data_IF_999285456635
#
_entry.id   IF_999285456635
#
_cell.length_a   1.000
_cell.length_b   1.000
_cell.length_c   1.000
_cell.angle_alpha   90.00
_cell.angle_beta   90.00
_cell.angle_gamma   90.00
#
_symmetry.space_group_name_H-M   'P 1'
#
loop_
_entity.id
_entity.type
_entity.pdbx_description
1 polymer ?
#
# COMPACT_ATOMS: atom_id res chain seq x y z
N UNK A 1 -16.86 3.80 0.79
CA UNK A 1 -15.80 3.64 0.32
C UNK A 1 -15.27 2.39 0.10
N UNK A 2 -13.94 2.46 -0.46
CA UNK A 2 -13.48 1.04 -0.32
C UNK A 2 -11.89 0.58 -0.26
N UNK A 3 -11.69 -0.57 -0.63
CA UNK A 3 -10.39 -0.71 -0.04
C UNK A 3 -9.72 -1.58 -1.11
N UNK A 4 -8.14 -0.98 -0.97
CA UNK A 4 -7.19 -1.47 -2.15
C UNK A 4 -6.92 -2.75 -1.40
N UNK A 5 -7.04 -4.56 -1.40
CA UNK A 5 -6.14 -5.05 -0.68
C UNK A 5 -5.59 -5.97 -1.85
N UNK A 6 -4.83 -6.67 -0.88
CA UNK A 6 -3.59 -7.44 -1.21
C UNK A 6 -3.78 -8.72 -0.51
N UNK A 7 -3.90 -10.00 -1.89
CA UNK A 7 -4.24 -11.24 -0.79
C UNK A 7 -2.92 -11.72 -1.63
N UNK A 8 -2.67 -13.22 -0.35
CA UNK A 8 -1.75 -14.04 -1.20
C UNK A 8 -2.43 -15.93 -1.22
N UNK A 9 -2.55 -15.82 -2.67
CA UNK A 9 -3.28 -16.79 -3.05
C UNK A 9 -2.71 -18.48 -2.72
N UNK A 10 -1.46 -19.18 -2.89
CA UNK A 10 -0.83 -20.24 -2.48
C UNK A 10 0.02 -19.78 -0.83
N UNK A 11 0.23 -19.50 -0.28
CA UNK A 11 1.03 -19.14 1.00
C UNK A 11 1.90 -20.41 1.36
N UNK A 12 1.38 -21.77 0.89
CA UNK A 12 2.51 -23.07 1.24
C UNK A 12 2.87 -23.44 0.04
N UNK A 13 2.51 -23.15 -1.20
CA UNK A 13 3.28 -23.85 -2.57
C UNK A 13 3.60 -22.67 -2.94
N UNK A 14 2.77 -21.57 -3.51
CA UNK A 14 3.94 -20.15 -3.71
C UNK A 14 3.25 -19.01 -2.84
N UNK A 15 4.51 -18.85 -2.06
CA UNK A 15 4.01 -17.41 -1.27
C UNK A 15 3.93 -16.24 -2.18
N UNK A 16 5.25 -16.06 -3.15
CA UNK A 16 4.86 -15.28 -4.45
C UNK A 16 4.25 -15.12 -4.84
N UNK A 17 2.84 -16.08 -5.02
CA UNK A 17 1.65 -15.33 -5.54
C UNK A 17 0.85 -14.82 -5.33
N UNK A 18 0.43 -13.37 -5.33
CA UNK A 18 -0.02 -12.49 -4.94
C UNK A 18 -1.08 -12.09 -5.82
N UNK A 19 -2.75 -11.68 -5.61
CA UNK A 19 -3.92 -10.77 -5.77
C UNK A 19 -3.67 -9.28 -5.76
N UNK A 20 -3.89 -8.10 -6.30
CA UNK A 20 -4.25 -7.24 -5.52
C UNK A 20 -5.53 -6.65 -6.28
N UNK A 21 -6.79 -6.09 -5.27
CA UNK A 21 -8.03 -5.79 -6.72
C UNK A 21 -8.28 -4.27 -5.06
N UNK A 22 -9.58 -4.23 -5.76
CA UNK A 22 -10.01 -3.02 -5.00
C UNK A 22 -11.63 -3.51 -4.74
N UNK A 23 -12.17 -3.55 -3.59
CA UNK A 23 -13.16 -4.04 -2.61
C UNK A 23 -13.89 -3.09 -2.15
N UNK A 24 -15.22 -3.56 -2.34
CA UNK A 24 -16.31 -2.43 -1.58
C UNK A 24 -16.19 -3.45 0.38
N UNK A 25 -16.21 -4.53 0.32
CA UNK A 25 -16.39 -5.38 1.49
C UNK A 25 -15.48 -6.74 0.96
N UNK A 26 -14.24 -6.89 2.30
CA UNK A 26 -13.06 -7.85 2.11
C UNK A 26 -13.61 -8.80 2.44
N UNK A 27 -14.45 -9.02 3.19
CA UNK A 27 -15.25 -10.63 3.85
C UNK A 27 -15.77 -11.48 2.33
N UNK A 28 -16.38 -10.70 1.78
CA UNK A 28 -17.23 -11.49 0.26
C UNK A 28 -16.24 -10.82 -0.75
N UNK A 29 -15.10 -10.25 -0.92
CA UNK A 29 -14.26 -10.65 -2.06
C UNK A 29 -13.48 -11.59 -1.52
N UNK A 30 -13.06 -11.96 -0.22
CA UNK A 30 -11.90 -13.39 0.02
C UNK A 30 -12.60 -14.94 0.62
N UNK A 31 -14.09 -14.55 0.28
CA UNK A 31 -14.85 -15.84 -0.36
C UNK A 31 -14.81 -16.04 -1.54
N UNK A 32 -15.16 -14.76 -2.66
CA UNK A 32 -15.08 -15.22 -3.86
C UNK A 32 -13.76 -15.77 -4.64
N UNK A 33 -12.56 -15.29 -3.52
CA UNK A 33 -11.39 -15.46 -4.08
C UNK A 33 -10.88 -17.19 -3.77
N UNK A 34 -12.08 -17.47 -2.23
CA UNK A 34 -11.36 -18.64 -2.15
C UNK A 34 -12.45 -19.91 -2.87
N UNK A 35 -12.89 -19.14 -3.60
CA UNK A 35 -13.72 -19.73 -4.57
C UNK A 35 -12.98 -20.67 -5.45
N UNK A 36 -11.91 -20.24 -5.88
CA UNK A 36 -11.23 -20.38 -6.96
C UNK A 36 -9.60 -20.86 -6.27
N UNK A 37 -9.16 -19.88 -5.48
CA UNK A 37 -7.75 -19.84 -4.25
C UNK A 37 -8.48 -20.17 -3.25
N UNK A 38 -8.48 -22.01 -3.03
CA UNK A 38 -8.72 -22.03 -1.27
C UNK A 38 -8.33 -21.76 -0.26
N UNK A 39 -6.56 -21.82 -0.79
CA UNK A 39 -5.56 -21.37 0.46
C UNK A 39 -5.41 -19.87 0.65
N UNK A 40 -6.08 -19.26 0.08
CA UNK A 40 -5.74 -17.35 -0.26
C UNK A 40 -6.31 -16.85 0.94
N UNK A 41 -5.30 -15.74 1.42
CA UNK A 41 -5.56 -15.09 2.52
C UNK A 41 -5.32 -13.55 2.56
N UNK A 42 -5.72 -12.23 3.15
CA UNK A 42 -5.69 -11.39 3.56
C UNK A 42 -4.40 -10.92 3.52
N UNK A 43 -3.58 -10.21 2.95
CA UNK A 43 -2.42 -9.76 3.68
C UNK A 43 -1.97 -8.40 4.34
N UNK A 44 -3.14 -7.41 3.65
CA UNK A 44 -3.44 -5.95 4.10
C UNK A 44 -4.45 -5.55 3.32
N UNK A 45 -5.11 -4.61 3.85
CA UNK A 45 -5.65 -3.94 2.95
C UNK A 45 -5.94 -2.30 3.07
N UNK A 46 -5.81 -1.29 2.50
CA UNK A 46 -5.61 0.72 2.55
C UNK A 46 -6.79 0.89 1.83
N UNK A 47 -7.87 2.02 2.97
CA UNK A 47 -8.56 3.26 2.17
C UNK A 47 -8.39 3.47 0.70
N UNK A 48 -9.18 3.34 -0.22
CA UNK A 48 -8.95 3.74 -1.36
C UNK A 48 -9.90 3.56 -2.11
N UNK A 49 -10.07 5.12 -2.78
CA UNK A 49 -11.49 5.48 -4.01
C UNK A 49 -11.43 4.77 -4.88
N UNK A 50 -12.68 3.75 -5.79
CA UNK A 50 -12.71 3.21 -7.08
C UNK A 50 -11.50 3.76 -8.20
N UNK A 51 -11.46 4.47 -8.38
CA UNK A 51 -11.12 5.71 -9.55
C UNK A 51 -9.69 5.19 -9.34
N UNK A 52 -9.03 5.42 -7.95
CA UNK A 52 -7.61 4.73 -8.24
C UNK A 52 -6.91 3.48 -7.77
N UNK A 53 -8.01 2.84 -7.75
CA UNK A 53 -7.35 0.83 -7.76
C UNK A 53 -6.94 0.66 -8.80
N UNK A 54 -6.91 0.83 -9.99
CA UNK A 54 -6.34 0.52 -11.31
C UNK A 54 -4.77 1.39 -11.25
N UNK A 55 -4.60 2.75 -10.98
CA UNK A 55 -3.55 3.31 -10.56
C UNK A 55 -2.72 2.70 -9.77
N UNK A 56 -3.04 2.64 -8.77
CA UNK A 56 -2.34 1.88 -7.16
C UNK A 56 -1.75 0.69 -8.03
N UNK A 57 -2.70 -0.17 -8.56
CA UNK A 57 -2.23 -1.35 -9.23
C UNK A 57 -0.68 -1.67 -10.04
N UNK A 58 -1.61 -0.40 -10.75
CA UNK A 58 -0.24 0.14 -11.74
C UNK A 58 1.08 0.19 -11.46
N UNK A 59 0.93 1.47 -10.27
CA UNK A 59 2.15 1.62 -9.59
C UNK A 59 3.06 0.64 -8.91
N UNK A 60 2.31 0.27 -8.23
CA UNK A 60 2.68 -0.82 -6.99
C UNK A 60 3.29 -2.07 -7.80
N UNK A 61 2.65 -2.39 -9.12
CA UNK A 61 3.50 -3.41 -10.10
C UNK A 61 4.35 -3.30 -11.04
N UNK A 62 4.91 -2.20 -10.71
CA UNK A 62 5.61 -1.38 -11.56
C UNK A 62 7.30 -2.09 -11.77
N UNK A 63 7.42 -2.50 -10.59
CA UNK A 63 8.84 -3.06 -10.41
C UNK A 63 8.89 -4.65 -9.25
N UNK A 64 9.83 -5.52 -9.55
CA UNK A 64 9.67 -6.42 -9.06
C UNK A 64 8.36 -7.27 -8.40
N UNK A 65 7.65 -7.17 -9.82
CA UNK A 65 6.19 -8.27 -9.91
C UNK A 65 6.28 -8.56 -11.28
N UNK A 66 5.74 -9.58 -11.52
CA UNK A 66 5.55 -10.41 -12.63
C UNK A 66 3.86 -10.39 -13.10
N UNK A 67 3.48 -10.37 -14.23
CA UNK A 67 2.17 -10.67 -14.26
C UNK A 67 1.78 -12.10 -14.94
N UNK A 68 0.99 -12.66 -13.96
CA UNK A 68 0.34 -13.83 -14.35
C UNK A 68 -0.92 -13.70 -14.72
N UNK A 69 -2.21 -12.93 -14.43
CA UNK A 69 -3.06 -12.41 -14.93
C UNK A 69 -3.31 -11.12 -15.16
N UNK A 70 -4.83 -10.15 -15.03
CA UNK A 70 -4.99 -8.83 -14.90
C UNK A 70 -4.68 -8.06 -13.61
N UNK A 71 -5.05 -9.45 -12.65
CA UNK A 71 -4.89 -9.01 -11.19
C UNK A 71 -3.66 -9.73 -10.07
N UNK A 72 -3.28 -10.88 -11.16
CA UNK A 72 -2.99 -11.80 -10.29
C UNK A 72 -1.40 -11.58 -10.33
N UNK A 73 -0.02 -11.44 -9.70
CA UNK A 73 1.12 -11.45 -10.22
C UNK A 73 2.30 -12.43 -9.51
N UNK A 74 3.10 -12.63 -9.85
CA UNK A 74 4.38 -13.50 -9.03
C UNK A 74 5.04 -11.80 -8.40
N UNK A 75 5.84 -11.91 -7.05
CA UNK A 75 6.42 -11.14 -6.99
C UNK A 75 7.65 -11.20 -6.39
N UNK A 76 8.85 -10.58 -6.18
CA UNK A 76 10.22 -11.00 -5.53
C UNK A 76 9.95 -11.36 -4.18
N UNK A 77 9.25 -10.68 -3.31
CA UNK A 77 9.27 -10.08 -1.58
C UNK A 77 8.14 -10.22 -1.60
N UNK A 78 6.55 -10.71 -0.76
CA UNK A 78 5.79 -9.78 -0.09
C UNK A 78 5.79 -8.84 0.56
N UNK A 79 7.19 -8.92 1.38
CA UNK A 79 7.81 -7.73 2.48
C UNK A 79 7.29 -6.61 1.43
N UNK A 80 8.55 -6.56 0.40
CA UNK A 80 8.77 -5.42 -0.09
C UNK A 80 7.40 -4.88 -1.09
N UNK A 81 6.84 -5.65 -1.13
CA UNK A 81 5.28 -5.00 -1.91
C UNK A 81 4.12 -4.32 -1.31
N UNK A 82 4.57 -5.07 0.49
CA UNK A 82 3.51 -4.43 1.29
C UNK A 82 4.07 -2.85 1.30
N UNK A 83 5.39 -3.18 1.60
CA UNK A 83 6.05 -1.55 1.99
C UNK A 83 5.84 -1.13 0.78
N UNK A 84 5.92 -1.46 -0.24
CA UNK A 84 5.53 -0.08 -1.25
C UNK A 84 4.04 0.09 -1.54
N UNK A 85 3.02 -0.68 -1.15
CA UNK A 85 1.51 -0.34 -0.31
C UNK A 85 1.67 0.78 0.07
N UNK A 86 2.10 -0.02 1.32
CA UNK A 86 1.89 1.47 2.52
C UNK A 86 2.61 2.36 2.29
N UNK A 87 3.49 2.90 2.02
CA UNK A 87 4.48 3.56 1.03
C UNK A 87 2.93 4.69 -0.11
N UNK A 88 2.82 4.04 -0.81
CA UNK A 88 1.90 4.29 -2.11
C UNK A 88 1.06 5.19 -1.40
N UNK A 89 -0.15 3.99 -0.41
CA UNK A 89 -1.53 5.10 0.27
C UNK A 89 -0.66 6.02 1.01
N UNK A 90 0.39 5.55 1.90
CA UNK A 90 0.59 7.02 2.59
C UNK A 90 0.61 8.40 2.03
N UNK A 91 1.27 8.47 0.87
CA UNK A 91 1.15 9.70 -0.45
C UNK A 91 -0.50 9.65 -0.73
N UNK A 92 -0.97 8.77 -0.55
CA UNK A 92 -2.51 8.92 -1.48
C UNK A 92 -3.00 9.66 -0.69
N UNK A 93 -3.53 10.55 0.69
CA UNK A 93 -4.05 11.57 0.70
C UNK A 93 -3.21 13.06 0.68
N UNK A 94 -1.92 12.68 0.45
CA UNK A 94 -1.00 14.11 0.08
C UNK A 94 -1.62 14.40 -1.67
N UNK A 95 -1.72 13.52 -2.53
CA UNK A 95 -1.60 13.66 -4.09
C UNK A 95 -3.33 14.48 -4.15
N UNK A 96 -3.95 14.24 -2.88
CA UNK A 96 -5.13 15.00 -3.53
C UNK A 96 -5.45 16.18 -2.40
N UNK A 97 -4.44 16.68 -1.87
CA UNK A 97 -4.40 18.06 -0.97
C UNK A 97 -3.56 18.59 -1.84
N UNK A 98 -3.44 19.24 -3.02
CA UNK A 98 -2.77 20.00 -3.83
C UNK A 98 -1.55 19.59 -4.73
N UNK A 99 -2.00 19.30 -6.02
CA UNK A 99 -1.02 19.55 -6.79
C UNK A 99 0.38 18.84 -6.93
N UNK A 100 0.89 18.11 -7.50
CA UNK A 100 2.02 16.90 -8.17
C UNK A 100 2.71 16.71 -6.97
N UNK A 101 2.97 15.32 -6.55
CA UNK A 101 4.13 14.96 -5.81
C UNK A 101 5.56 16.13 -5.90
N UNK A 102 5.73 16.29 -5.02
CA UNK A 102 7.24 17.42 -4.76
C UNK A 102 8.38 16.37 -5.37
N UNK A 103 9.51 17.02 -5.84
CA UNK A 103 10.55 15.84 -6.45
C UNK A 103 10.88 15.21 -5.36
N UNK A 104 11.20 15.74 -3.92
CA UNK A 104 11.58 14.92 -2.94
C UNK A 104 10.66 13.48 -2.45
N UNK A 105 9.49 13.77 -3.15
CA UNK A 105 8.94 12.53 -2.73
C UNK A 105 8.73 11.63 -3.75
N UNK A 106 9.22 12.31 -4.89
CA UNK A 106 9.21 10.91 -5.96
C UNK A 106 10.85 10.35 -5.75
N UNK A 107 11.66 11.23 -5.01
CA UNK A 107 12.72 10.48 -5.38
C UNK A 107 12.65 9.54 -4.32
N UNK A 108 12.23 9.83 -2.88
CA UNK A 108 11.70 8.73 -1.51
C UNK A 108 11.03 7.22 -1.92
N UNK A 109 10.23 7.66 -2.81
CA UNK A 109 9.47 6.76 -3.52
C UNK A 109 10.14 5.66 -4.20
N UNK A 110 11.13 6.42 -5.17
CA UNK A 110 11.77 5.35 -6.08
C UNK A 110 13.28 4.87 -5.06
N UNK A 111 13.27 5.35 -4.39
CA UNK A 111 14.56 4.49 -3.27
C UNK A 111 14.25 3.40 -2.66
N UNK A 112 12.62 3.94 -1.75
CA UNK A 112 12.24 2.87 -1.08
C UNK A 112 11.62 1.56 -2.12
N UNK A 113 10.91 1.95 -3.37
CA UNK A 113 10.66 0.86 -4.42
C UNK A 113 11.99 -0.28 -4.69
N UNK A 114 12.63 0.84 -5.59
CA UNK A 114 13.48 0.06 -5.92
C UNK A 114 14.99 -0.19 -5.39
N UNK A 115 15.29 0.15 -4.00
CA UNK A 115 16.36 0.42 -3.39
C UNK A 115 17.83 1.05 -3.45
N UNK A 116 18.62 0.75 -2.91
CA UNK A 116 19.80 1.49 -3.05
C UNK A 116 20.45 1.30 -4.32
N UNK A 117 21.24 2.69 -5.13
CA UNK A 117 21.52 2.95 -6.25
C UNK A 117 20.78 2.88 -7.40
N UNK A 118 19.74 3.69 -7.32
CA UNK A 118 18.61 3.81 -8.41
C UNK A 118 18.35 5.33 -9.00
N UNK A 119 18.72 6.38 -7.36
CA UNK A 119 18.95 7.84 -8.21
C UNK A 119 20.19 8.22 -8.66
N UNK A 120 20.58 9.65 -8.64
CA UNK A 120 21.77 9.99 -8.95
C UNK A 120 22.22 10.11 -7.45
N UNK A 121 23.88 9.56 -7.52
CA UNK A 121 24.40 9.50 -6.27
C UNK A 121 24.14 11.45 -5.21
N UNK A 122 23.88 12.13 -5.86
CA UNK A 122 23.47 13.54 -5.35
C UNK A 122 21.88 13.13 -4.87
N UNK A 123 20.99 12.65 -5.26
CA UNK A 123 19.02 12.60 -4.90
C UNK A 123 19.92 11.23 -3.50
N UNK A 124 20.36 10.42 -3.70
CA UNK A 124 20.53 9.51 -2.91
C UNK A 124 21.02 10.09 -1.72
N UNK A 125 21.94 10.88 -1.93
CA UNK A 125 22.77 11.10 -0.30
C UNK A 125 21.44 12.35 0.30
N UNK A 126 20.19 12.53 0.16
CA UNK A 126 19.01 13.12 0.75
C UNK A 126 17.92 12.38 1.49
N UNK A 127 18.31 10.96 0.86
CA UNK A 127 17.42 10.04 1.43
C UNK A 127 17.52 9.70 2.61
N UNK A 128 18.12 9.32 3.68
CA UNK A 128 18.05 9.27 4.99
C UNK A 128 17.41 10.62 5.35
N UNK A 129 17.60 11.71 5.40
CA UNK A 129 16.90 12.62 5.68
C UNK A 129 15.47 13.04 5.44
N UNK A 130 15.20 12.90 4.45
CA UNK A 130 13.50 12.20 3.79
C UNK A 130 12.95 11.09 4.23
N UNK A 131 13.78 10.12 5.14
CA UNK A 131 13.06 9.07 5.68
C UNK A 131 12.82 9.55 6.78
N UNK A 132 13.95 10.36 7.80
CA UNK A 132 13.46 10.78 9.01
C UNK A 132 12.46 11.80 8.95
N UNK A 133 12.23 12.81 8.12
CA UNK A 133 10.95 13.73 8.07
C UNK A 133 9.73 13.25 7.54
N UNK A 134 9.87 11.91 6.98
CA UNK A 134 8.68 10.85 6.58
C UNK A 134 8.27 10.41 7.92
N UNK A 135 9.43 9.52 8.48
CA UNK A 135 8.55 8.78 10.30
C UNK A 135 7.90 9.77 10.70
N UNK A 136 8.97 11.12 10.90
CA UNK A 136 7.85 12.12 11.93
C UNK A 136 6.74 12.12 11.67
N UNK A 137 6.34 12.38 10.42
CA UNK A 137 5.18 13.07 9.57
C UNK A 137 4.30 11.65 10.21
N UNK A 138 4.66 10.68 10.47
CA UNK A 138 3.89 9.26 10.49
C UNK A 138 3.39 9.20 12.07
N UNK A 139 4.12 9.57 12.91
CA UNK A 139 3.92 9.62 13.80
C UNK A 139 3.06 10.68 14.83
N UNK A 140 2.77 11.93 14.39
CA UNK A 140 2.31 13.03 14.10
C UNK A 140 0.60 13.19 14.10
N UNK A 141 0.43 11.98 13.26
CA UNK A 141 -0.77 11.44 12.69
C UNK A 141 -1.82 10.89 13.22
N UNK A 142 -1.01 10.22 13.85
CA UNK A 142 -1.61 9.27 15.30
C UNK A 142 -1.99 9.82 16.28
N UNK A 143 -1.90 10.81 16.66
CA UNK A 143 -2.08 11.54 17.51
C UNK A 143 -3.08 12.39 17.93
N UNK A 144 -3.89 11.79 16.73
CA UNK A 144 -5.68 12.52 17.16
C UNK A 144 -6.15 12.13 18.51
N UNK A 145 -6.46 12.69 19.54
CA UNK A 145 -7.19 12.82 20.55
C UNK A 145 -8.57 11.92 20.66
N UNK A 146 -8.38 10.58 20.94
CA UNK A 146 -10.11 9.84 21.38
C UNK A 146 -11.02 10.98 21.28
N UNK A 147 -12.39 11.18 20.79
CA UNK A 147 -13.51 12.15 21.43
C UNK A 147 -13.65 11.50 22.70
N UNK A 148 -14.04 12.20 23.93
CA UNK A 148 -14.19 11.63 25.25
C UNK A 148 -15.80 11.02 24.79
N UNK A 149 -16.03 10.02 25.62
CA UNK A 149 -16.90 9.15 25.55
C UNK A 149 -18.09 10.20 26.48
N UNK A 150 -19.32 10.17 25.83
CA UNK A 150 -20.45 10.89 26.28
C UNK A 150 -21.16 9.70 27.51
N UNK A 151 -20.91 9.72 28.60
CA UNK A 151 -21.92 9.18 29.70
C UNK A 151 -22.88 9.64 29.69
N UNK A 152 -23.56 8.88 29.17
CA UNK A 152 -25.02 9.36 29.25
C UNK A 152 -25.66 8.46 30.33
N UNK A 153 -25.60 9.32 31.79
CA UNK A 153 -26.37 8.91 32.92
C UNK A 153 -27.46 9.69 32.68
N UNK A 154 -28.37 9.57 32.87
CA UNK A 154 -29.95 10.12 33.51
C UNK A 154 -30.94 9.18 32.31
N UNK A 155 -32.07 8.74 33.36
CA UNK A 155 -32.45 9.37 34.43
C UNK A 155 -33.78 7.74 34.30
#
# INVERSE_FOLDING_TARGET
MGEFCLFQLYPRSNPRRVKLSWLTDLDSGLDALRATHVDARPVKSWPCPQQWGSVARRRITEHDCWKVSPDIYDTRSLDLLVSRCDWFFTWYPSIQIKGSPTHELSLLGTWLTQGPGVLAPEDEIRIPELLEQWLERQTSIDETPAAPAEEEASN
#
